data_IF_512286589808
#
_entry.id   IF_512286589808
#
_cell.length_a   1.000
_cell.length_b   1.000
_cell.length_c   1.000
_cell.angle_alpha   90.00
_cell.angle_beta   90.00
_cell.angle_gamma   90.00
#
_symmetry.space_group_name_H-M   'P 1'
#
loop_
_entity.id
_entity.type
_entity.pdbx_description
1 polymer ?
#
# COMPACT_ATOMS: atom_id res chain seq x y z
N UNK A 1 16.15 -20.09 -20.38
CA UNK A 1 15.32 -19.81 -21.40
C UNK A 1 15.93 -18.62 -22.68
N UNK A 2 16.77 -17.76 -21.85
CA UNK A 2 17.53 -16.87 -22.91
C UNK A 2 18.78 -17.75 -23.35
N UNK A 3 18.78 -19.14 -23.11
CA UNK A 3 19.79 -20.27 -24.14
C UNK A 3 19.27 -20.67 -25.79
N UNK A 4 17.94 -20.65 -25.90
CA UNK A 4 16.61 -20.59 -26.52
C UNK A 4 17.03 -19.75 -27.66
N UNK A 5 17.17 -20.25 -29.59
CA UNK A 5 17.47 -19.78 -30.42
C UNK A 5 16.67 -19.09 -30.69
N UNK A 6 15.26 -18.78 -30.37
CA UNK A 6 13.54 -18.25 -30.12
C UNK A 6 13.59 -16.75 -29.09
N UNK A 7 14.32 -16.73 -28.73
CA UNK A 7 14.30 -15.95 -27.29
C UNK A 7 15.56 -14.95 -27.34
N UNK A 8 15.17 -13.65 -27.70
CA UNK A 8 16.29 -12.38 -28.04
C UNK A 8 15.92 -11.54 -26.32
N UNK A 9 16.90 -10.92 -25.90
CA UNK A 9 16.97 -10.20 -24.38
C UNK A 9 17.82 -9.31 -25.53
N UNK A 10 16.96 -7.72 -24.73
CA UNK A 10 17.06 -6.55 -25.37
C UNK A 10 16.71 -5.75 -24.21
N UNK A 11 18.37 -5.08 -23.82
CA UNK A 11 18.38 -4.28 -22.99
C UNK A 11 18.10 -2.79 -23.08
N UNK A 12 17.06 -2.47 -22.49
CA UNK A 12 16.17 -0.99 -22.81
C UNK A 12 17.15 -0.10 -21.94
N UNK A 13 18.26 -0.05 -20.84
CA UNK A 13 18.93 0.49 -20.55
C UNK A 13 19.99 1.37 -20.99
N UNK A 14 20.38 0.58 -22.06
CA UNK A 14 21.53 0.78 -22.62
C UNK A 14 20.68 1.63 -24.09
N UNK A 15 19.62 0.53 -24.65
CA UNK A 15 18.77 1.06 -25.99
C UNK A 15 17.40 1.86 -25.19
N UNK A 16 16.92 2.73 -24.87
CA UNK A 16 15.55 2.96 -24.28
C UNK A 16 14.24 2.94 -25.90
N UNK A 17 13.80 2.70 -25.17
CA UNK A 17 11.75 2.31 -25.76
C UNK A 17 11.96 3.98 -26.40
N UNK A 18 11.32 4.09 -27.62
CA UNK A 18 11.22 5.30 -28.47
C UNK A 18 9.35 4.96 -28.69
N UNK A 19 9.09 3.94 -28.85
CA UNK A 19 7.59 4.30 -28.74
C UNK A 19 7.45 3.25 -29.54
N UNK A 20 5.60 2.18 -29.41
CA UNK A 20 4.83 1.95 -30.08
C UNK A 20 5.29 2.16 -31.82
N UNK A 21 5.33 1.03 -32.78
CA UNK A 21 5.01 1.34 -34.21
C UNK A 21 3.57 0.43 -34.54
N UNK A 22 3.22 0.53 -35.93
CA UNK A 22 1.92 -0.12 -36.55
C UNK A 22 2.42 -1.52 -36.58
N UNK A 23 4.54 -1.40 -36.66
CA UNK A 23 4.54 -3.19 -36.75
C UNK A 23 4.55 -3.97 -35.76
N UNK A 24 5.39 -3.05 -34.69
CA UNK A 24 5.72 -3.77 -32.96
C UNK A 24 6.45 -2.38 -32.13
N UNK A 25 7.46 -2.59 -32.08
CA UNK A 25 8.15 -1.71 -31.11
C UNK A 25 9.22 -1.12 -31.59
N UNK A 26 9.82 0.34 -30.99
CA UNK A 26 11.01 0.87 -31.59
C UNK A 26 12.03 1.57 -30.43
N UNK A 27 13.10 0.74 -30.19
CA UNK A 27 14.10 0.80 -29.54
C UNK A 27 15.04 2.25 -29.75
N UNK A 28 16.01 3.20 -29.31
CA UNK A 28 16.53 3.97 -30.10
C UNK A 28 17.83 3.13 -30.73
N UNK A 29 18.06 1.97 -30.75
CA UNK A 29 18.83 1.36 -31.68
C UNK A 29 18.07 0.49 -32.68
N UNK A 30 17.14 -0.33 -32.89
CA UNK A 30 16.33 -1.16 -33.81
C UNK A 30 14.86 -1.02 -33.78
N UNK A 31 13.96 -1.59 -34.35
CA UNK A 31 12.93 -1.77 -34.56
C UNK A 31 12.49 -3.12 -34.63
N UNK A 32 11.58 -3.77 -33.65
CA UNK A 32 11.72 -5.49 -33.66
C UNK A 32 10.05 -5.08 -34.50
N UNK A 33 9.76 -5.94 -35.48
CA UNK A 33 8.32 -6.46 -35.92
C UNK A 33 7.62 -7.46 -34.99
N UNK A 34 6.71 -7.20 -34.45
CA UNK A 34 6.17 -8.17 -33.55
C UNK A 34 4.27 -7.78 -33.71
N UNK A 35 3.65 -9.26 -33.62
CA UNK A 35 2.26 -9.39 -33.63
C UNK A 35 1.32 -9.29 -32.43
N UNK A 36 2.28 -8.98 -31.15
CA UNK A 36 1.65 -9.45 -30.19
C UNK A 36 2.88 -8.66 -28.88
N UNK A 37 2.48 -7.54 -27.97
CA UNK A 37 2.73 -7.47 -26.90
C UNK A 37 2.19 -7.64 -25.60
N UNK A 38 3.17 -7.77 -24.81
CA UNK A 38 3.04 -8.47 -23.51
C UNK A 38 3.28 -7.14 -22.39
N UNK A 39 2.14 -6.57 -21.62
CA UNK A 39 2.54 -5.49 -20.67
C UNK A 39 3.05 -6.52 -19.26
N UNK A 40 4.30 -6.78 -19.05
CA UNK A 40 4.81 -6.96 -17.83
C UNK A 40 4.96 -5.88 -16.80
N UNK A 41 4.74 -4.84 -16.79
CA UNK A 41 5.44 -3.34 -15.98
C UNK A 41 4.65 -3.34 -14.62
N UNK A 42 4.39 -3.84 -14.39
CA UNK A 42 3.72 -4.25 -13.12
C UNK A 42 2.29 -3.07 -12.64
N UNK A 43 2.28 -2.88 -11.68
CA UNK A 43 1.06 -2.15 -10.94
C UNK A 43 1.08 -1.00 -10.27
N UNK A 44 0.26 0.14 -9.66
CA UNK A 44 0.47 0.80 -8.98
C UNK A 44 -0.28 0.63 -7.57
N UNK A 45 1.03 0.05 -6.90
CA UNK A 45 0.87 -0.71 -5.86
C UNK A 45 0.69 -0.34 -4.19
N UNK A 46 -0.65 -0.81 -3.71
CA UNK A 46 -1.22 -0.41 -2.22
C UNK A 46 -1.80 0.91 -2.33
N UNK A 47 -1.59 1.75 -3.33
CA UNK A 47 -2.78 3.00 -3.30
C UNK A 47 -3.20 3.11 -4.70
N UNK A 48 -2.87 2.66 -5.56
CA UNK A 48 -3.45 2.59 -6.77
C UNK A 48 -4.99 2.42 -7.17
N UNK A 49 -5.51 1.03 -6.95
CA UNK A 49 -7.13 0.98 -6.39
C UNK A 49 -7.60 1.63 -5.88
N UNK A 50 -7.30 2.67 -4.46
CA UNK A 50 -8.07 3.48 -3.25
C UNK A 50 -7.76 5.14 -4.19
N UNK A 51 -6.83 5.26 -5.25
CA UNK A 51 -6.94 6.56 -5.76
C UNK A 51 -7.49 6.92 -6.97
N UNK A 52 -8.34 5.24 -7.35
CA UNK A 52 -9.18 5.21 -8.90
C UNK A 52 -10.31 5.56 -8.28
N UNK A 53 -10.87 5.65 -7.12
CA UNK A 53 -12.10 6.02 -6.14
C UNK A 53 -11.96 7.56 -5.63
N UNK A 54 -13.01 7.81 -6.23
CA UNK A 54 -13.20 9.55 -5.20
C UNK A 54 -13.73 9.59 -4.05
N UNK A 55 -12.97 8.63 -3.18
CA UNK A 55 -13.01 8.77 -1.80
C UNK A 55 -13.14 10.10 -0.62
N UNK A 56 -14.05 10.68 -0.16
CA UNK A 56 -14.55 11.55 0.43
C UNK A 56 -15.07 11.59 1.38
N UNK A 57 -14.75 12.67 2.31
CA UNK A 57 -15.28 13.03 3.52
C UNK A 57 -16.28 13.90 3.74
N UNK A 58 -17.63 14.34 4.75
CA UNK A 58 -18.50 16.18 4.31
C UNK A 58 -17.33 16.85 4.76
N UNK A 59 -16.97 18.21 4.48
CA UNK A 59 -16.09 18.88 4.65
C UNK A 59 -15.11 18.43 4.96
N UNK A 60 -14.51 17.61 4.56
CA UNK A 60 -12.95 17.23 4.72
C UNK A 60 -12.18 17.01 3.58
N UNK A 61 -10.65 17.04 3.18
CA UNK A 61 -10.15 16.64 2.68
C UNK A 61 -10.38 15.28 1.79
N UNK A 62 -10.39 14.65 0.29
CA UNK A 62 -10.51 13.47 -0.62
C UNK A 62 -9.12 12.77 0.24
N UNK A 63 -9.16 11.18 -0.07
CA UNK A 63 -7.90 10.54 0.38
C UNK A 63 -6.75 10.69 -0.82
N UNK A 64 -7.01 11.28 -1.62
CA UNK A 64 -6.08 11.31 -2.61
C UNK A 64 -5.26 12.57 -2.19
N UNK A 65 -6.31 13.96 -1.67
CA UNK A 65 -5.49 15.29 -1.68
C UNK A 65 -4.50 14.54 -0.15
N UNK A 66 -5.17 13.79 0.93
CA UNK A 66 -4.54 13.36 2.15
C UNK A 66 -3.35 12.45 2.11
N UNK A 67 -3.34 11.98 0.91
CA UNK A 67 -2.48 11.30 0.99
C UNK A 67 -1.32 11.24 -0.34
N UNK A 68 -1.45 12.64 -0.40
CA UNK A 68 -0.53 13.44 -1.38
C UNK A 68 0.91 13.24 -1.40
N UNK A 69 1.24 13.15 0.12
CA UNK A 69 2.72 13.52 0.62
C UNK A 69 2.80 11.51 0.43
N UNK A 70 2.39 10.67 0.71
CA UNK A 70 2.43 9.43 1.10
C UNK A 70 1.69 8.93 1.67
N UNK A 71 0.86 7.54 1.54
CA UNK A 71 -0.22 7.38 2.71
C UNK A 71 0.20 7.19 4.13
N UNK A 72 -0.58 7.66 4.84
CA UNK A 72 -0.55 7.50 6.10
C UNK A 72 -2.12 7.00 7.12
N UNK A 73 -1.63 5.92 7.44
CA UNK A 73 -2.64 5.16 8.35
C UNK A 73 -2.65 4.62 9.53
N UNK A 74 -3.60 4.45 10.69
CA UNK A 74 -3.16 4.01 11.89
C UNK A 74 -3.50 2.25 11.63
N UNK A 75 -2.50 1.95 12.16
CA UNK A 75 -2.19 0.21 12.05
C UNK A 75 -2.15 -0.70 10.44
N UNK A 76 -2.47 0.65 9.57
CA UNK A 76 -2.41 0.39 8.02
C UNK A 76 -4.24 -0.32 8.01
N UNK A 77 -4.93 -0.21 9.18
CA UNK A 77 -6.61 -0.87 9.26
C UNK A 77 -7.38 0.65 8.79
N UNK A 78 -7.11 1.78 9.68
CA UNK A 78 -7.90 3.17 8.75
C UNK A 78 -7.40 4.46 8.80
N UNK A 79 -7.69 5.25 8.48
CA UNK A 79 -7.28 6.84 7.96
C UNK A 79 -7.40 7.71 8.73
N UNK A 80 -6.82 8.40 9.59
CA UNK A 80 -7.67 9.70 9.89
C UNK A 80 -8.29 10.69 9.63
N UNK A 81 -9.29 11.00 10.09
CA UNK A 81 -10.46 12.13 8.89
C UNK A 81 -11.67 11.49 8.03
N UNK A 82 -11.41 9.68 8.26
CA UNK A 82 -12.62 8.91 7.57
C UNK A 82 -12.83 8.18 8.45
N UNK A 83 -14.10 8.33 9.02
CA UNK A 83 -14.79 7.61 9.76
C UNK A 83 -14.91 6.30 9.22
N UNK A 84 -15.26 5.24 9.70
CA UNK A 84 -15.88 4.16 9.52
C UNK A 84 -15.12 3.60 8.36
N UNK A 85 -14.07 3.80 7.91
CA UNK A 85 -13.48 3.72 6.53
C UNK A 85 -12.39 2.73 7.02
N UNK A 86 -12.37 1.07 6.92
CA UNK A 86 -11.29 0.59 7.11
C UNK A 86 -10.77 -0.40 5.37
N UNK A 87 -9.10 -0.74 6.06
CA UNK A 87 -8.45 -0.98 4.91
C UNK A 87 -8.44 -2.55 5.24
N UNK A 88 -8.02 -3.48 3.80
CA UNK A 88 -7.51 -5.19 4.44
C UNK A 88 -6.04 -5.05 4.18
N UNK A 89 -4.92 -5.28 4.33
CA UNK A 89 -3.58 -5.39 3.74
C UNK A 89 -2.84 -3.50 3.64
N UNK A 90 -3.83 -2.77 3.83
CA UNK A 90 -3.34 -1.35 3.41
C UNK A 90 -1.59 -1.03 3.96
N UNK A 91 -1.44 0.12 3.37
CA UNK A 91 0.30 0.75 3.32
C UNK A 91 0.36 0.55 5.10
N UNK A 92 1.50 0.44 5.73
CA UNK A 92 1.33 0.29 7.14
C UNK A 92 1.19 -0.71 8.24
N UNK A 93 0.24 -1.10 7.26
CA UNK A 93 0.48 -3.39 7.28
C UNK A 93 1.72 -4.06 7.18
N UNK A 94 1.93 -5.04 7.44
CA UNK A 94 2.92 -6.11 7.14
C UNK A 94 2.62 -6.75 5.64
N UNK A 95 1.52 -6.44 5.20
CA UNK A 95 0.48 -7.08 3.69
C UNK A 95 1.94 -7.62 3.42
N UNK A 96 2.13 -7.65 2.04
CA UNK A 96 3.32 -8.24 1.27
C UNK A 96 4.83 -8.08 1.74
N UNK A 97 4.75 -8.33 2.77
CA UNK A 97 5.89 -8.39 3.56
C UNK A 97 5.83 -9.97 4.73
N UNK A 98 4.60 -10.18 4.47
CA UNK A 98 4.32 -11.57 5.22
C UNK A 98 3.48 -12.42 3.97
N UNK A 99 3.59 -14.07 4.53
CA UNK A 99 2.24 -14.16 3.54
C UNK A 99 1.04 -13.75 3.93
N UNK A 100 0.29 -13.27 2.62
CA UNK A 100 -0.88 -12.46 2.84
C UNK A 100 -2.22 -12.96 2.94
N UNK A 101 -2.39 -14.37 2.67
CA UNK A 101 -3.37 -15.02 3.47
C UNK A 101 -3.99 -14.54 4.82
N UNK A 102 -2.60 -14.85 5.85
CA UNK A 102 -2.54 -14.71 6.97
C UNK A 102 -2.68 -13.20 7.56
N UNK A 103 -2.34 -12.19 6.58
CA UNK A 103 -2.36 -10.57 6.74
C UNK A 103 -3.53 -10.81 6.88
N UNK A 104 -4.15 -10.95 6.13
CA UNK A 104 -5.92 -10.89 5.33
C UNK A 104 -6.80 -11.49 6.16
N UNK A 105 -6.60 -12.75 6.88
CA UNK A 105 -7.06 -13.48 8.00
C UNK A 105 -7.22 -12.39 9.64
N UNK A 106 -6.38 -12.43 9.42
CA UNK A 106 -5.75 -11.36 10.90
C UNK A 106 -6.57 -10.14 10.94
N UNK A 107 -6.85 -9.10 9.36
CA UNK A 107 -7.17 -8.24 9.28
C UNK A 107 -8.51 -8.27 9.61
N UNK A 108 -9.23 -9.19 8.96
CA UNK A 108 -10.70 -9.14 8.33
C UNK A 108 -11.29 -9.53 9.99
N UNK A 109 -10.37 -10.59 10.87
CA UNK A 109 -11.08 -10.77 12.12
C UNK A 109 -11.06 -10.19 13.39
N UNK A 110 -9.93 -9.07 12.97
CA UNK A 110 -9.46 -7.62 13.77
C UNK A 110 -10.97 -6.67 13.78
N UNK A 111 -10.83 -6.25 12.24
CA UNK A 111 -12.08 -5.39 11.98
C UNK A 111 -13.53 -5.97 12.34
N UNK A 112 -13.64 -7.11 11.95
CA UNK A 112 -15.06 -7.85 12.34
C UNK A 112 -15.20 -7.94 13.84
N UNK A 113 -14.06 -8.12 14.89
CA UNK A 113 -14.45 -8.42 16.54
C UNK A 113 -14.59 -6.33 16.56
N UNK A 114 -14.07 -5.72 15.95
CA UNK A 114 -14.07 -4.04 16.53
C UNK A 114 -15.76 -3.69 15.88
N UNK A 115 -16.13 -3.74 14.69
CA UNK A 115 -17.96 -3.99 14.32
C UNK A 115 -18.44 -4.31 15.52
N UNK A 116 -18.31 -5.64 16.13
CA UNK A 116 -19.04 -6.33 16.65
C UNK A 116 -19.02 -5.28 18.25
N UNK A 117 -17.54 -4.87 18.74
CA UNK A 117 -17.48 -4.62 19.76
C UNK A 117 -18.25 -2.90 19.76
N UNK A 118 -18.26 -2.25 18.50
CA UNK A 118 -18.73 -1.02 18.59
C UNK A 118 -20.14 -1.04 18.75
N UNK A 119 -20.94 -2.32 17.89
CA UNK A 119 -22.34 -2.38 17.96
C UNK A 119 -22.77 -2.89 19.33
N UNK A 120 -21.96 -3.61 19.88
CA UNK A 120 -22.67 -4.03 21.65
C UNK A 120 -22.49 -2.44 22.19
N UNK A 121 -21.61 -1.66 21.97
CA UNK A 121 -21.81 -0.36 22.87
C UNK A 121 -22.63 1.01 22.46
N UNK A 122 -23.57 0.40 21.69
CA UNK A 122 -23.86 1.64 20.92
C UNK A 122 -23.37 2.32 19.90
N UNK A 123 -22.08 2.00 19.88
CA UNK A 123 -20.79 3.24 18.95
C UNK A 123 -21.80 3.04 17.36
N UNK A 124 -21.78 3.98 16.59
CA UNK A 124 -22.13 3.89 14.85
C UNK A 124 -20.68 4.66 13.85
N UNK A 125 -20.10 5.25 15.20
CA UNK A 125 -18.89 5.71 14.65
C UNK A 125 -17.72 5.71 15.02
N UNK A 126 -16.78 5.15 14.16
CA UNK A 126 -15.09 4.87 14.34
C UNK A 126 -14.11 5.60 13.68
N UNK A 127 -13.32 5.73 14.22
CA UNK A 127 -12.31 7.01 13.81
C UNK A 127 -10.67 6.84 13.82
N UNK A 128 -9.54 6.75 13.50
CA UNK A 128 -8.08 6.46 14.13
C UNK A 128 -8.31 8.07 14.09
N UNK A 129 -7.45 8.19 15.52
CA UNK A 129 -6.62 9.29 15.89
C UNK A 129 -5.78 9.85 15.05
N UNK A 130 -5.60 11.11 14.78
CA UNK A 130 -4.73 11.78 14.26
C UNK A 130 -3.24 11.64 14.25
N UNK A 131 -3.07 11.30 16.34
CA UNK A 131 -1.61 11.54 16.68
C UNK A 131 -0.68 10.30 16.80
N UNK A 132 -2.27 8.89 16.69
CA UNK A 132 -1.71 7.75 16.93
C UNK A 132 -1.34 7.28 15.37
N UNK A 133 -2.39 7.81 14.21
CA UNK A 133 -1.44 7.77 12.91
C UNK A 133 -0.24 8.23 12.98
N UNK A 134 -0.51 9.44 13.71
CA UNK A 134 1.14 10.13 12.89
C UNK A 134 2.42 9.87 13.80
N UNK A 135 1.96 8.92 14.56
CA UNK A 135 3.26 7.86 15.80
C UNK A 135 3.32 6.58 15.06
N UNK A 136 2.09 6.04 14.23
CA UNK A 136 2.29 5.09 13.37
C UNK A 136 3.44 5.21 12.32
N UNK A 137 3.00 6.15 11.39
CA UNK A 137 3.85 6.26 10.38
C UNK A 137 4.94 6.52 10.91
N UNK A 138 5.28 7.11 12.03
CA UNK A 138 6.97 7.15 12.14
C UNK A 138 7.45 6.22 12.46
N UNK A 139 7.10 5.28 13.42
CA UNK A 139 7.24 3.79 14.02
C UNK A 139 7.78 3.17 12.59
N UNK A 140 6.89 2.63 11.33
CA UNK A 140 6.83 1.88 10.40
C UNK A 140 8.27 2.81 9.58
N UNK A 141 8.63 4.02 9.44
CA UNK A 141 9.63 4.34 8.91
C UNK A 141 10.64 4.16 9.53
N UNK A 142 10.65 4.28 11.02
CA UNK A 142 11.83 3.92 11.78
C UNK A 142 12.35 2.26 11.57
N UNK A 143 11.36 1.89 11.59
CA UNK A 143 11.83 0.23 11.64
C UNK A 143 12.33 -0.07 10.16
N UNK A 144 11.53 0.84 8.98
CA UNK A 144 12.10 0.22 8.13
C UNK A 144 13.74 0.72 7.65
N UNK A 145 13.96 2.28 8.10
CA UNK A 145 15.19 2.81 8.07
C UNK A 145 16.53 2.02 8.68
N UNK A 146 15.57 1.15 9.62
CA UNK A 146 16.34 -0.20 10.03
C UNK A 146 16.92 -1.66 8.82
N UNK A 147 16.59 -1.02 8.04
CA UNK A 147 16.55 -1.95 6.91
C UNK A 147 17.36 -1.97 5.51
N UNK A 148 17.53 -2.61 4.54
CA UNK A 148 17.81 -1.98 3.11
C UNK A 148 17.17 -1.79 2.49
N UNK A 149 15.40 -2.39 2.87
CA UNK A 149 14.37 -2.40 1.64
C UNK A 149 14.50 -0.80 1.51
N UNK A 150 14.28 0.58 2.47
CA UNK A 150 14.12 1.82 1.47
C UNK A 150 15.15 1.97 0.74
N UNK A 151 16.21 1.33 0.54
CA UNK A 151 17.36 1.83 -0.24
C UNK A 151 17.20 1.52 -1.83
N UNK A 152 16.35 0.59 -2.21
CA UNK A 152 16.18 0.14 -3.78
C UNK A 152 14.79 0.46 -4.29
N UNK A 153 15.17 0.97 -5.15
CA UNK A 153 14.10 1.52 -6.14
C UNK A 153 13.26 0.12 -6.40
N UNK A 154 11.71 0.53 -5.87
CA UNK A 154 10.66 -0.65 -6.05
C UNK A 154 9.33 -0.41 -5.82
N UNK A 155 8.53 -0.69 -6.14
CA UNK A 155 7.52 -0.50 -6.02
C UNK A 155 6.81 -0.15 -4.58
N UNK A 156 7.73 -0.91 -3.79
CA UNK A 156 7.03 -0.94 -1.87
C UNK A 156 7.67 0.58 -2.15
N UNK A 157 8.29 1.32 -2.36
CA UNK A 157 8.80 3.06 -2.14
C UNK A 157 8.05 3.92 -3.23
N UNK A 158 7.06 3.38 -3.90
CA UNK A 158 6.58 4.26 -5.01
C UNK A 158 7.55 4.46 -6.24
N UNK A 159 8.52 3.90 -6.38
CA UNK A 159 9.60 4.35 -7.68
C UNK A 159 9.18 4.02 -8.81
N UNK A 160 8.28 3.44 -9.05
CA UNK A 160 7.76 2.35 -10.26
C UNK A 160 6.86 3.58 -11.10
N UNK A 161 5.99 4.69 -10.40
CA UNK A 161 5.20 5.40 -10.74
C UNK A 161 5.41 6.66 -10.67
N UNK A 162 5.50 7.55 -11.88
CA UNK A 162 6.08 8.55 -12.01
C UNK A 162 5.25 9.62 -11.07
N UNK A 163 5.92 10.44 -10.53
CA UNK A 163 5.12 11.44 -9.84
C UNK A 163 4.57 11.04 -8.36
N UNK A 164 4.87 9.62 -7.90
CA UNK A 164 4.48 9.66 -6.81
C UNK A 164 5.67 9.32 -5.45
N UNK A 165 4.86 9.81 -4.54
CA UNK A 165 6.00 10.04 -3.35
C UNK A 165 6.41 8.79 -2.93
N UNK A 166 8.09 8.94 -2.40
CA UNK A 166 8.70 7.75 -2.24
C UNK A 166 8.91 7.72 -0.88
N UNK A 167 8.31 6.92 -0.72
CA UNK A 167 7.76 6.26 1.01
C UNK A 167 7.84 5.09 1.22
N UNK A 168 8.58 4.16 1.56
CA UNK A 168 8.32 2.91 2.32
C UNK A 168 6.92 2.77 2.99
N UNK A 169 6.27 1.71 2.19
CA UNK A 169 4.73 1.68 2.76
C UNK A 169 4.42 0.44 3.33
N UNK A 170 4.92 -0.32 3.28
CA UNK A 170 4.72 -2.16 4.38
C UNK A 170 5.47 -1.63 5.49
N UNK A 171 4.72 -2.76 6.58
CA UNK A 171 5.44 -2.70 8.37
C UNK A 171 6.23 -3.90 7.98
N UNK A 172 7.71 -3.41 8.23
CA UNK A 172 8.89 -4.37 7.92
C UNK A 172 8.76 -4.72 9.31
N UNK A 173 8.19 -5.03 10.99
CA UNK A 173 8.56 -5.22 12.18
C UNK A 173 8.14 -6.73 12.16
N UNK A 174 7.87 -7.18 11.18
CA UNK A 174 7.27 -8.61 11.02
C UNK A 174 5.59 -8.88 11.33
N UNK A 175 5.08 -10.05 11.12
CA UNK A 175 3.89 -10.42 11.21
C UNK A 175 3.25 -10.43 12.82
N UNK A 176 4.29 -11.57 13.48
CA UNK A 176 3.32 -11.73 14.61
C UNK A 176 3.82 -10.64 15.50
N UNK A 177 4.72 -9.53 15.83
CA UNK A 177 5.14 -8.66 16.19
C UNK A 177 3.77 -7.45 15.65
N UNK A 178 3.34 -7.56 14.40
CA UNK A 178 2.40 -6.99 14.32
C UNK A 178 0.96 -6.86 14.87
N UNK A 179 1.01 -8.35 14.67
CA UNK A 179 -0.56 -8.92 15.58
C UNK A 179 -0.86 -8.63 17.12
N UNK A 180 0.31 -8.69 17.70
CA UNK A 180 0.61 -8.81 18.98
C UNK A 180 0.15 -7.17 18.93
N UNK A 181 0.58 -6.34 18.57
CA UNK A 181 0.03 -4.69 18.82
C UNK A 181 -1.61 -4.67 18.40
N UNK A 182 -1.87 -5.11 17.53
CA UNK A 182 -3.22 -5.12 17.27
C UNK A 182 -4.44 -5.34 18.36
N UNK A 183 -3.74 -6.64 18.71
CA UNK A 183 -4.63 -7.65 19.65
C UNK A 183 -4.43 -6.71 21.07
N UNK A 184 -3.68 -5.99 21.43
CA UNK A 184 -2.86 -4.77 22.56
C UNK A 184 -3.87 -3.95 22.61
N UNK A 185 -4.12 -3.29 21.13
CA UNK A 185 -4.81 -2.15 20.84
C UNK A 185 -6.56 -2.27 20.83
N UNK A 186 -6.36 -3.59 20.73
CA UNK A 186 -8.50 -4.09 20.77
C UNK A 186 -8.69 -4.10 22.47
N UNK A 187 -7.45 -4.93 23.46
CA UNK A 187 -7.58 -5.13 24.61
C UNK A 187 -7.96 -3.86 25.26
N UNK A 188 -6.75 -2.95 24.51
CA UNK A 188 -7.12 -1.69 25.58
C UNK A 188 -8.64 -0.70 25.12
N UNK A 189 -9.49 -1.48 24.82
CA UNK A 189 -10.38 -0.68 24.32
C UNK A 189 -10.24 0.38 22.72
N UNK A 190 -9.67 -0.39 22.20
CA UNK A 190 -9.43 0.03 20.43
C UNK A 190 -8.77 1.77 20.81
N UNK A 191 -7.73 1.50 21.60
CA UNK A 191 -6.62 2.89 22.23
C UNK A 191 -6.48 3.09 20.90
N UNK A 192 -6.02 4.47 20.60
CA UNK A 192 -5.85 5.45 19.21
C UNK A 192 -6.81 5.66 17.98
N UNK A 193 -8.32 4.52 18.84
CA UNK A 193 -9.11 5.07 17.67
C UNK A 193 -10.38 5.43 18.93
N UNK A 194 -11.30 6.90 18.62
CA UNK A 194 -12.46 7.16 19.18
C UNK A 194 -13.31 6.99 18.88
N UNK A 195 -14.44 6.05 19.59
CA UNK A 195 -15.34 5.37 19.66
C UNK A 195 -16.75 6.79 20.01
N UNK A 196 -17.85 6.63 18.42
CA UNK A 196 -18.57 7.85 19.21
C UNK A 196 -20.50 6.87 18.66
N UNK A 197 -21.55 7.53 19.53
CA UNK A 197 -22.53 7.53 18.53
C UNK A 197 -22.60 8.94 17.77
#
# INVERSE_FOLDING_TARGET
TYNRDNVTLVDVRSAPIVGLTPKGLRTKDAEYTLDTIVFATGFDAMTGALREIDIRVEGGETLAEKWSGGPQTYLGLMVAGFPNMFLITGPGSPGVKSQMILSIEQHTNWIADCLQHAKQHGFNRIEADAAHEGQWVAHVNEVADGTLYPLANSWYVGANIPGKPRVFMPYVGGFAGYKQRCDAVAANGYEGFTLSQ
#
